data_IF_205650053619
#
_entry.id   IF_205650053619
#
_cell.length_a   1.000
_cell.length_b   1.000
_cell.length_c   1.000
_cell.angle_alpha   90.00
_cell.angle_beta   90.00
_cell.angle_gamma   90.00
#
_symmetry.space_group_name_H-M   'P 1'
#
loop_
_entity.id
_entity.type
_entity.pdbx_description
1 polymer ?
#
# COMPACT_ATOMS: atom_id res chain seq x y z
N UNK A 1 11.67 21.64 -11.84
CA UNK A 1 11.51 20.79 -10.61
C UNK A 1 10.82 19.65 -10.98
N UNK A 2 11.35 18.72 -10.93
CA UNK A 2 10.68 16.80 -11.36
C UNK A 2 10.07 16.71 -9.80
N UNK A 3 8.59 17.10 -10.11
CA UNK A 3 7.45 16.53 -9.09
C UNK A 3 7.46 14.66 -9.34
N UNK A 4 8.05 14.71 -8.47
CA UNK A 4 8.03 13.34 -8.42
C UNK A 4 7.10 12.26 -7.50
N UNK A 5 5.88 12.97 -8.87
CA UNK A 5 4.70 12.20 -8.62
C UNK A 5 4.22 10.58 -8.12
N UNK A 6 4.78 10.26 -7.15
CA UNK A 6 4.68 9.04 -7.10
C UNK A 6 3.12 8.68 -6.31
N UNK A 7 3.00 7.64 -7.52
CA UNK A 7 1.41 7.42 -6.98
C UNK A 7 0.56 7.25 -5.39
N UNK A 8 -0.46 7.69 -5.36
CA UNK A 8 -0.94 7.41 -3.84
C UNK A 8 -1.36 6.06 -3.39
N UNK A 9 -0.82 5.62 -2.58
CA UNK A 9 -1.12 3.78 -2.26
C UNK A 9 -2.95 4.20 -1.82
N UNK A 10 -3.42 3.00 -2.97
CA UNK A 10 -5.02 3.28 -2.74
C UNK A 10 -5.58 2.67 -1.69
N UNK A 11 -4.84 2.16 -0.60
CA UNK A 11 -4.83 1.31 0.93
C UNK A 11 -5.19 2.61 2.11
N UNK A 12 -3.81 3.52 1.73
CA UNK A 12 -3.95 4.58 2.82
C UNK A 12 -4.21 6.20 2.19
N UNK A 13 -4.01 6.15 1.18
CA UNK A 13 -4.04 7.47 0.36
C UNK A 13 -2.56 8.12 0.47
N UNK A 14 -1.08 7.66 1.48
CA UNK A 14 -0.07 8.22 1.24
C UNK A 14 0.49 8.11 -0.06
N UNK A 15 1.11 9.25 -0.16
CA UNK A 15 2.68 9.50 -1.27
C UNK A 15 3.80 9.23 -1.00
N UNK A 16 3.90 9.43 0.68
CA UNK A 16 5.09 9.67 1.30
C UNK A 16 5.61 7.98 2.06
N UNK A 17 6.31 7.03 1.02
CA UNK A 17 6.04 5.88 1.28
C UNK A 17 7.87 5.40 1.44
N UNK A 18 8.11 4.46 1.39
CA UNK A 18 9.71 3.72 0.67
C UNK A 18 9.11 2.64 -0.18
N UNK A 19 9.94 2.59 -1.31
CA UNK A 19 10.34 1.69 -2.49
C UNK A 19 8.88 1.83 -3.11
N UNK A 20 8.17 0.75 -4.02
CA UNK A 20 7.18 0.56 -4.94
C UNK A 20 6.20 0.54 -4.10
N UNK A 21 4.45 0.53 -4.72
CA UNK A 21 3.51 -0.15 -4.29
C UNK A 21 3.41 -1.74 -4.70
N UNK A 22 3.21 -2.68 -3.60
CA UNK A 22 3.58 -3.70 -3.63
C UNK A 22 1.85 -4.90 -4.05
N UNK A 23 1.98 -5.73 -4.01
CA UNK A 23 0.46 -6.39 -4.52
C UNK A 23 0.44 -7.23 -2.81
N UNK A 24 -0.95 -6.70 -2.48
CA UNK A 24 -1.43 -7.50 -1.39
C UNK A 24 -1.74 -8.89 -2.07
N UNK A 25 -1.32 -9.70 -1.47
CA UNK A 25 -1.77 -11.77 -1.07
C UNK A 25 -2.61 -12.06 -1.45
N UNK A 26 -3.85 -11.21 -0.51
CA UNK A 26 -4.95 -11.51 0.20
C UNK A 26 -5.98 -10.93 -0.83
N UNK A 27 -5.68 -9.78 -1.44
CA UNK A 27 -7.04 -9.01 -2.02
C UNK A 27 -6.33 -8.90 -3.45
N UNK A 28 -5.50 -8.82 -4.08
CA UNK A 28 -4.16 -8.36 -5.29
C UNK A 28 -4.24 -6.43 -5.20
N UNK A 29 -4.94 -6.19 -4.08
CA UNK A 29 -4.98 -4.52 -4.19
C UNK A 29 -3.32 -4.38 -3.80
N UNK A 30 -3.21 -3.09 -4.82
CA UNK A 30 -1.97 -2.18 -4.45
C UNK A 30 -1.75 -1.72 -2.94
N UNK A 31 -0.64 -2.19 -2.41
CA UNK A 31 0.14 -1.73 -0.82
C UNK A 31 1.03 -0.59 -0.86
N UNK A 32 1.48 0.25 -0.48
CA UNK A 32 2.65 0.84 0.26
C UNK A 32 3.33 -0.16 1.31
N UNK A 33 4.87 0.43 1.38
CA UNK A 33 5.48 -0.53 2.10
C UNK A 33 5.15 -0.37 3.62
N UNK A 34 4.65 1.04 3.84
CA UNK A 34 3.73 1.42 5.20
C UNK A 34 2.52 0.22 5.83
N UNK A 35 1.95 -0.19 4.61
CA UNK A 35 0.56 -0.84 4.61
C UNK A 35 0.51 -2.19 5.10
N UNK A 36 2.00 -2.58 4.54
CA UNK A 36 2.72 -3.80 4.50
C UNK A 36 3.18 -4.06 5.89
N UNK A 37 1.51 -4.66 6.54
CA UNK A 37 1.82 -5.05 8.20
C UNK A 37 3.06 -6.02 8.42
N UNK A 38 4.59 -5.75 8.01
CA UNK A 38 5.35 -6.82 8.20
C UNK A 38 4.94 -8.49 8.90
N UNK A 39 3.55 -8.97 8.43
CA UNK A 39 3.33 -10.24 8.94
C UNK A 39 2.31 -10.90 7.82
N UNK A 40 3.15 -10.54 6.37
CA UNK A 40 2.38 -11.54 5.35
C UNK A 40 1.24 -11.87 5.34
N UNK A 41 0.34 -10.95 6.08
CA UNK A 41 -0.80 -11.44 6.52
C UNK A 41 -2.33 -10.64 5.88
N UNK A 42 -1.90 -9.42 5.93
CA UNK A 42 -3.13 -8.56 5.06
C UNK A 42 -2.52 -7.23 4.57
N UNK A 43 -3.72 -6.35 3.83
CA UNK A 43 -3.28 -5.14 3.41
C UNK A 43 -4.10 -4.36 4.43
N UNK A 44 -4.04 -3.01 5.23
CA UNK A 44 -4.94 -2.52 6.01
C UNK A 44 -6.43 -2.48 4.99
N UNK A 45 -6.89 -2.83 3.61
CA UNK A 45 -7.59 -2.78 3.08
C UNK A 45 -8.41 -3.95 3.19
N UNK A 46 -7.81 -4.92 3.60
CA UNK A 46 -8.46 -6.16 3.96
C UNK A 46 -8.84 -6.21 5.49
N UNK A 47 -8.33 -5.43 6.36
CA UNK A 47 -8.60 -5.46 7.57
C UNK A 47 -10.17 -4.74 7.69
N UNK A 48 -10.47 -4.14 6.87
CA UNK A 48 -12.20 -3.62 6.69
C UNK A 48 -13.23 -4.76 5.73
N UNK A 49 -12.68 -5.93 5.37
CA UNK A 49 -13.76 -6.97 5.21
C UNK A 49 -14.11 -7.68 6.34
N UNK A 50 -15.64 -7.47 7.03
CA UNK A 50 -16.32 -7.91 7.91
C UNK A 50 -17.18 -8.68 7.49
#
# INVERSE_FOLDING_TARGET
MKQNHRPSCPACGSTEYEGELMVCPHCDSLKCSQCDMGDDTACIACEGEE
#
